data_IF_304621537429
#
_entry.id   IF_304621537429
#
_cell.length_a   1.000
_cell.length_b   1.000
_cell.length_c   1.000
_cell.angle_alpha   90.00
_cell.angle_beta   90.00
_cell.angle_gamma   90.00
#
_symmetry.space_group_name_H-M   'P 1'
#
loop_
_entity.id
_entity.type
_entity.pdbx_description
1 polymer ?
#
# COMPACT_ATOMS: atom_id res chain seq x y z
N UNK A 1 0.55 -3.04 -2.70
CA UNK A 1 2.11 -2.60 -2.94
C UNK A 1 2.47 -2.50 -1.67
N UNK A 2 2.34 -2.94 -0.37
CA UNK A 2 3.17 -3.05 0.80
C UNK A 2 3.30 -4.38 1.06
N UNK A 3 2.28 -5.52 0.88
CA UNK A 3 2.28 -6.95 1.28
C UNK A 3 2.69 -7.55 -0.33
N UNK A 4 3.25 -6.77 -1.75
CA UNK A 4 3.64 -7.80 -2.51
C UNK A 4 5.41 -7.42 -2.20
N UNK A 5 5.70 -5.65 -2.03
CA UNK A 5 6.88 -5.82 -1.30
C UNK A 5 7.36 -6.79 -0.14
N UNK A 6 6.71 -6.42 0.24
CA UNK A 6 6.75 -7.79 1.84
C UNK A 6 7.10 -9.17 1.62
N UNK A 7 6.39 -9.20 0.70
CA UNK A 7 6.33 -11.06 0.06
C UNK A 7 7.41 -11.47 -0.61
N UNK A 8 7.83 -9.86 -1.48
CA UNK A 8 9.37 -10.48 -2.74
C UNK A 8 10.25 -10.68 -2.08
N UNK A 9 10.25 -9.43 -0.53
CA UNK A 9 11.99 -9.47 -0.66
C UNK A 9 12.06 -10.75 1.09
N UNK A 10 11.25 -11.16 1.62
CA UNK A 10 11.61 -11.51 2.60
C UNK A 10 11.29 -13.49 2.27
N UNK A 11 10.84 -13.64 1.35
CA UNK A 11 11.11 -15.59 1.22
C UNK A 11 12.15 -15.86 0.57
N UNK A 12 13.43 -16.51 1.33
CA UNK A 12 13.88 -17.52 0.69
C UNK A 12 13.72 -18.24 -0.65
N UNK A 13 13.26 -17.77 -1.59
CA UNK A 13 13.24 -18.78 -2.81
C UNK A 13 14.01 -19.64 -3.09
N UNK A 14 13.60 -21.13 -2.61
CA UNK A 14 13.76 -22.38 -2.65
C UNK A 14 13.14 -22.71 -4.12
N UNK A 15 14.00 -21.97 -5.35
CA UNK A 15 13.52 -22.01 -7.01
C UNK A 15 14.07 -23.83 -6.97
N UNK A 16 12.97 -24.68 -6.39
CA UNK A 16 12.96 -26.14 -7.00
C UNK A 16 12.10 -25.73 -8.17
N UNK A 17 12.83 -25.95 -9.70
CA UNK A 17 12.40 -26.48 -10.55
C UNK A 17 11.69 -27.84 -11.20
N UNK A 18 9.74 -28.09 -10.23
CA UNK A 18 9.65 -29.05 -11.16
C UNK A 18 8.83 -29.27 -11.80
N UNK A 19 9.31 -29.55 -13.26
CA UNK A 19 8.46 -29.76 -14.76
C UNK A 19 7.73 -30.79 -14.16
N UNK A 20 6.61 -30.73 -14.01
CA UNK A 20 5.45 -31.75 -13.48
C UNK A 20 4.42 -31.31 -14.69
N UNK A 21 4.61 -32.17 -15.61
CA UNK A 21 3.52 -32.32 -17.00
C UNK A 21 2.15 -33.03 -16.11
N UNK A 22 1.20 -32.48 -16.02
CA UNK A 22 -0.02 -33.36 -15.29
C UNK A 22 -1.23 -32.65 -15.93
N UNK A 23 -1.36 -33.53 -17.49
CA UNK A 23 -2.75 -33.45 -18.05
C UNK A 23 -3.66 -33.77 -16.71
N UNK A 24 -4.80 -32.65 -16.48
CA UNK A 24 -5.79 -32.91 -15.77
C UNK A 24 -7.17 -32.15 -16.22
N UNK A 25 -7.77 -32.32 -17.21
CA UNK A 25 -8.97 -32.05 -17.71
C UNK A 25 -10.12 -31.99 -16.73
N UNK A 26 -10.55 -30.40 -16.69
CA UNK A 26 -12.08 -30.66 -15.66
C UNK A 26 -12.70 -29.77 -16.89
N UNK A 27 -13.59 -31.05 -17.05
CA UNK A 27 -14.82 -31.02 -18.45
C UNK A 27 -16.00 -30.23 -17.67
N UNK A 28 -15.91 -28.67 -18.18
CA UNK A 28 -17.43 -27.65 -17.60
C UNK A 28 -17.91 -27.39 -18.91
N UNK A 29 -18.84 -28.27 -19.31
CA UNK A 29 -19.64 -27.69 -20.72
C UNK A 29 -19.35 -26.40 -21.63
N UNK A 30 -18.05 -27.01 -22.49
CA UNK A 30 -18.66 -26.55 -24.05
C UNK A 30 -18.36 -25.39 -23.94
N UNK A 31 -17.15 -24.89 -23.91
CA UNK A 31 -16.51 -23.38 -24.64
C UNK A 31 -15.31 -23.67 -24.80
N UNK A 32 -14.51 -23.48 -25.80
CA UNK A 32 -12.85 -23.55 -26.19
C UNK A 32 -12.68 -22.07 -26.37
N UNK A 33 -12.54 -21.65 -25.40
CA UNK A 33 -11.65 -20.13 -25.54
C UNK A 33 -9.86 -20.36 -25.19
N UNK A 34 -8.93 -20.39 -26.29
CA UNK A 34 -7.77 -20.53 -26.53
C UNK A 34 -7.37 -19.09 -26.03
N UNK A 35 -6.97 -18.83 -24.82
CA UNK A 35 -6.37 -17.32 -24.28
C UNK A 35 -4.69 -17.69 -24.58
N UNK A 36 -3.89 -17.06 -25.25
CA UNK A 36 -2.55 -17.22 -25.55
C UNK A 36 -2.22 -17.01 -24.24
N UNK A 37 -1.57 -17.59 -23.32
CA UNK A 37 -0.84 -17.36 -22.04
C UNK A 37 0.36 -16.55 -22.01
N UNK A 38 0.36 -14.71 -22.30
CA UNK A 38 0.94 -14.71 -21.43
C UNK A 38 1.66 -14.95 -20.09
N UNK A 39 2.86 -15.14 -19.96
CA UNK A 39 3.34 -16.12 -18.78
C UNK A 39 3.52 -15.33 -17.47
N UNK A 40 1.93 -15.39 -17.14
CA UNK A 40 2.15 -15.04 -15.67
C UNK A 40 2.27 -16.27 -14.55
N UNK A 41 3.58 -16.51 -13.73
CA UNK A 41 3.63 -17.47 -12.82
C UNK A 41 3.27 -17.20 -11.40
N UNK A 42 1.93 -17.54 -11.28
CA UNK A 42 1.10 -17.75 -10.17
C UNK A 42 2.10 -18.37 -9.00
N UNK A 43 2.55 -17.68 -8.09
CA UNK A 43 2.76 -18.80 -7.41
C UNK A 43 1.90 -19.36 -5.73
N UNK A 44 1.85 -20.52 -6.28
CA UNK A 44 1.62 -20.88 -4.67
C UNK A 44 1.77 -20.99 -3.51
N UNK A 45 1.41 -20.15 -2.92
CA UNK A 45 2.27 -20.59 -0.90
C UNK A 45 2.13 -21.28 -0.11
N UNK A 46 2.54 -22.19 -0.01
CA UNK A 46 2.60 -23.48 1.03
C UNK A 46 3.54 -22.99 2.39
N UNK A 47 2.98 -22.96 3.36
CA UNK A 47 3.60 -22.57 4.54
C UNK A 47 4.16 -23.59 5.04
N UNK A 48 5.29 -24.30 4.62
CA UNK A 48 6.77 -25.39 5.01
C UNK A 48 7.30 -25.02 6.15
N UNK A 49 7.23 -25.26 7.46
CA UNK A 49 7.95 -25.04 8.13
C UNK A 49 9.44 -25.24 8.10
N UNK A 50 10.35 -24.18 8.53
CA UNK A 50 11.95 -24.12 8.74
C UNK A 50 12.46 -25.21 9.76
N UNK A 51 12.63 -26.29 9.39
CA UNK A 51 13.10 -27.00 10.91
C UNK A 51 14.65 -26.67 11.58
N UNK A 52 14.60 -26.59 12.80
CA UNK A 52 15.42 -26.12 13.73
C UNK A 52 16.62 -27.01 13.36
N UNK A 53 17.54 -26.10 13.92
CA UNK A 53 18.80 -26.54 13.89
C UNK A 53 18.27 -27.68 15.39
N UNK A 54 19.64 -28.51 15.58
CA UNK A 54 19.99 -29.72 16.31
C UNK A 54 21.43 -30.13 16.01
N UNK A 55 22.47 -30.49 17.04
CA UNK A 55 23.54 -29.92 16.78
C UNK A 55 24.49 -31.29 16.94
N UNK A 56 25.64 -31.09 16.35
CA UNK A 56 27.13 -31.70 16.94
C UNK A 56 26.92 -33.40 16.33
N UNK A 57 27.51 -33.90 15.33
CA UNK A 57 28.54 -34.84 16.19
C UNK A 57 29.42 -35.89 14.70
N UNK A 58 30.64 -35.97 14.47
CA UNK A 58 31.64 -36.87 14.30
C UNK A 58 31.58 -37.50 12.95
N UNK A 59 32.72 -36.97 12.23
CA UNK A 59 33.30 -38.64 11.63
C UNK A 59 33.73 -40.01 12.30
N UNK A 60 34.03 -40.92 11.55
CA UNK A 60 34.77 -41.29 10.86
C UNK A 60 34.82 -41.87 9.47
N UNK A 61 35.42 -42.40 8.12
CA UNK A 61 36.69 -42.84 8.01
C UNK A 61 36.41 -44.52 7.35
N UNK A 62 37.59 -44.68 6.24
CA UNK A 62 37.36 -45.75 5.93
C UNK A 62 37.23 -46.40 4.69
N UNK A 63 37.49 -46.53 3.72
CA UNK A 63 38.19 -47.33 2.87
C UNK A 63 38.08 -47.57 1.68
N UNK A 64 39.10 -47.45 0.78
CA UNK A 64 39.58 -48.20 -0.13
C UNK A 64 39.01 -49.65 -0.69
N UNK A 65 38.63 -50.39 -2.15
CA UNK A 65 39.88 -50.70 -2.87
C UNK A 65 38.71 -51.83 -3.80
N UNK A 66 39.29 -52.06 -4.89
CA UNK A 66 38.78 -52.98 -5.91
C UNK A 66 38.12 -54.18 -6.51
N UNK A 67 37.28 -54.44 -7.30
CA UNK A 67 37.81 -55.12 -8.38
C UNK A 67 36.79 -55.54 -9.57
N UNK A 68 37.46 -55.60 -10.69
CA UNK A 68 36.51 -55.78 -12.24
C UNK A 68 35.06 -57.15 -11.98
N UNK A 69 34.38 -56.59 -12.94
CA UNK A 69 34.11 -57.89 -14.55
C UNK A 69 33.46 -56.41 -15.52
N UNK A 70 33.88 -57.01 -16.73
CA UNK A 70 33.34 -56.52 -17.52
C UNK A 70 32.37 -57.11 -18.26
N UNK A 71 30.93 -56.29 -19.18
CA UNK A 71 30.32 -56.55 -20.59
C UNK A 71 29.34 -55.75 -20.77
N UNK A 72 29.66 -55.03 -22.07
CA UNK A 72 28.69 -55.09 -23.25
C UNK A 72 27.51 -53.59 -22.89
N UNK A 73 28.00 -52.47 -23.69
CA UNK A 73 26.86 -51.98 -24.34
C UNK A 73 26.41 -50.05 -24.04
N UNK A 74 26.60 -49.54 -24.75
CA UNK A 74 25.94 -47.93 -24.86
C UNK A 74 26.42 -47.25 -23.86
N UNK A 75 27.03 -45.91 -23.85
CA UNK A 75 27.26 -44.86 -23.89
C UNK A 75 25.86 -43.44 -23.79
N UNK A 76 25.36 -43.85 -22.96
CA UNK A 76 24.65 -43.06 -22.49
C UNK A 76 25.27 -41.51 -21.77
N UNK A 77 25.68 -40.35 -22.51
CA UNK A 77 26.12 -39.18 -22.04
C UNK A 77 25.51 -38.77 -21.08
N UNK A 78 25.78 -39.18 -19.66
CA UNK A 78 25.52 -38.77 -18.20
C UNK A 78 26.30 -37.44 -18.10
N UNK A 79 26.55 -36.34 -18.94
CA UNK A 79 26.94 -34.90 -18.63
C UNK A 79 26.81 -34.30 -17.34
N UNK A 80 27.40 -35.20 -16.67
CA UNK A 80 27.67 -34.42 -14.59
C UNK A 80 27.40 -32.53 -15.14
N UNK A 81 26.32 -32.34 -15.12
CA UNK A 81 26.10 -31.47 -14.41
C UNK A 81 26.62 -30.78 -13.21
N UNK A 82 27.82 -30.47 -12.77
CA UNK A 82 27.55 -30.25 -11.45
C UNK A 82 26.47 -28.53 -11.47
N UNK A 83 25.35 -29.14 -10.70
CA UNK A 83 24.49 -28.57 -10.11
C UNK A 83 25.26 -27.53 -8.67
N UNK A 84 26.05 -26.28 -9.34
CA UNK A 84 25.87 -25.98 -7.91
C UNK A 84 24.23 -25.65 -7.29
N UNK A 85 24.41 -25.47 -6.40
CA UNK A 85 23.04 -25.66 -5.56
C UNK A 85 23.48 -24.05 -5.20
N UNK A 86 23.21 -22.75 -5.99
CA UNK A 86 23.66 -21.43 -5.35
C UNK A 86 22.02 -21.75 -4.22
N UNK A 87 22.89 -22.01 -2.50
CA UNK A 87 21.91 -21.86 -1.56
C UNK A 87 21.74 -20.61 -1.55
N UNK A 88 20.55 -19.83 -2.02
CA UNK A 88 20.39 -18.32 -1.50
C UNK A 88 19.66 -18.53 -0.04
N UNK A 89 21.49 -18.44 0.61
CA UNK A 89 21.12 -18.47 2.30
C UNK A 89 20.42 -17.38 2.51
N UNK A 90 19.55 -17.05 3.41
CA UNK A 90 18.80 -15.70 4.28
C UNK A 90 19.83 -14.86 4.64
N UNK A 91 20.33 -14.02 3.95
CA UNK A 91 21.13 -13.04 4.71
C UNK A 91 20.46 -12.56 5.85
N UNK A 92 21.24 -12.65 7.04
CA UNK A 92 20.73 -11.96 8.25
C UNK A 92 21.09 -10.48 8.08
N UNK A 93 22.01 -10.08 7.70
CA UNK A 93 22.26 -8.80 7.83
C UNK A 93 21.18 -7.80 7.07
N UNK A 94 21.05 -8.53 5.80
CA UNK A 94 20.30 -7.49 4.71
C UNK A 94 18.57 -7.46 5.85
N UNK A 95 18.16 -8.32 6.35
CA UNK A 95 16.92 -8.15 7.24
C UNK A 95 17.19 -7.14 8.26
N UNK A 96 18.39 -7.38 9.05
CA UNK A 96 18.79 -6.44 10.15
C UNK A 96 18.68 -4.76 9.41
N UNK A 97 19.81 -4.65 8.03
CA UNK A 97 19.48 -3.12 7.79
C UNK A 97 18.45 -2.97 7.39
N UNK A 98 17.59 -3.93 6.71
CA UNK A 98 16.35 -3.44 6.36
C UNK A 98 15.57 -2.40 7.18
N UNK A 99 15.23 -3.51 8.19
CA UNK A 99 14.82 -2.90 10.01
C UNK A 99 15.31 -2.05 10.29
N UNK A 100 16.61 -1.57 10.48
CA UNK A 100 17.70 -0.51 10.69
C UNK A 100 16.89 1.05 10.09
N UNK A 101 17.26 1.14 8.49
CA UNK A 101 17.14 1.58 7.91
C UNK A 101 15.58 2.14 7.53
N UNK A 102 14.17 1.26 7.56
CA UNK A 102 12.60 1.42 7.63
C UNK A 102 12.72 1.94 8.98
N UNK A 103 12.38 1.31 10.33
CA UNK A 103 12.37 2.13 11.57
C UNK A 103 13.21 3.04 11.28
N UNK A 104 14.56 3.51 11.51
CA UNK A 104 15.28 5.00 11.57
C UNK A 104 14.56 6.11 10.61
N UNK A 105 13.74 5.69 9.63
CA UNK A 105 13.63 6.95 8.96
C UNK A 105 12.38 7.24 9.03
N UNK A 106 11.15 5.96 9.98
CA UNK A 106 9.95 6.61 10.58
C UNK A 106 10.15 6.86 11.17
N UNK A 107 11.22 6.95 12.92
CA UNK A 107 11.88 7.02 13.80
C UNK A 107 12.34 9.07 13.58
N UNK A 108 12.97 9.09 12.72
CA UNK A 108 13.36 10.43 12.20
C UNK A 108 12.34 11.27 11.89
N UNK A 109 11.55 11.35 10.83
CA UNK A 109 10.08 11.79 10.42
C UNK A 109 9.16 12.03 11.54
N UNK A 110 8.97 10.73 12.14
CA UNK A 110 7.87 10.96 13.83
C UNK A 110 8.48 12.17 14.54
N UNK A 111 9.94 12.22 15.20
CA UNK A 111 10.56 13.50 15.51
C UNK A 111 10.61 15.09 14.96
N UNK A 112 10.61 14.72 13.45
CA UNK A 112 10.43 16.05 13.03
C UNK A 112 9.24 16.34 13.09
N UNK A 113 8.04 15.71 12.61
CA UNK A 113 7.09 16.02 12.94
C UNK A 113 6.24 16.74 14.27
N UNK A 114 7.02 15.66 15.26
CA UNK A 114 6.67 16.17 17.16
C UNK A 114 7.37 17.24 17.65
N UNK A 115 8.16 17.88 16.35
CA UNK A 115 9.26 19.15 16.80
C UNK A 115 8.49 20.15 17.22
N UNK A 116 7.12 20.38 16.17
CA UNK A 116 6.03 21.41 16.71
C UNK A 116 5.98 21.64 17.94
N UNK A 117 5.86 20.47 18.70
CA UNK A 117 4.95 20.67 20.16
C UNK A 117 5.98 20.62 21.08
N UNK A 118 7.48 20.75 20.90
CA UNK A 118 8.83 20.97 21.62
C UNK A 118 8.93 22.63 21.92
N UNK A 119 9.59 23.29 23.38
CA UNK A 119 9.87 24.72 23.06
C UNK A 119 10.92 24.79 22.60
N UNK A 120 12.16 24.07 21.74
CA UNK A 120 12.98 24.14 21.60
C UNK A 120 12.72 24.98 20.08
N UNK A 121 13.75 25.84 19.42
CA UNK A 121 13.72 26.43 18.33
C UNK A 121 12.43 27.72 18.58
N UNK A 122 12.58 28.75 17.78
CA UNK A 122 11.67 29.99 17.35
C UNK A 122 10.41 29.00 16.13
N UNK A 123 9.57 29.73 16.54
CA UNK A 123 7.94 29.11 15.61
C UNK A 123 8.29 28.66 14.05
N UNK A 124 8.62 29.65 13.66
CA UNK A 124 8.57 29.76 12.18
C UNK A 124 10.08 28.70 11.42
N UNK A 125 10.96 28.15 12.86
CA UNK A 125 11.71 27.48 11.99
C UNK A 125 10.97 26.08 12.73
N UNK A 126 10.60 25.77 13.29
CA UNK A 126 10.04 24.06 13.82
C UNK A 126 8.73 24.27 12.92
N UNK A 127 8.35 25.58 12.15
CA UNK A 127 7.49 24.80 11.08
C UNK A 127 7.79 24.60 9.85
N UNK A 128 8.93 25.46 9.30
CA UNK A 128 9.75 24.54 8.26
C UNK A 128 10.25 23.60 8.41
N UNK A 129 10.86 22.97 9.86
CA UNK A 129 11.45 21.73 9.67
C UNK A 129 10.72 20.41 9.86
N UNK A 130 9.33 20.91 10.38
CA UNK A 130 8.25 20.22 10.21
C UNK A 130 7.66 19.70 8.91
N UNK A 131 7.55 21.09 7.85
CA UNK A 131 6.85 20.68 6.68
C UNK A 131 7.88 19.96 5.82
N UNK A 132 8.91 20.11 6.11
CA UNK A 132 10.40 19.24 5.49
C UNK A 132 11.21 17.68 6.22
N UNK A 133 10.05 17.67 7.03
CA UNK A 133 10.09 16.63 8.01
C UNK A 133 11.07 15.44 7.04
N UNK A 134 9.88 14.78 5.69
CA UNK A 134 9.94 13.47 5.30
C UNK A 134 11.14 13.72 4.41
N UNK A 135 11.06 14.54 3.59
CA UNK A 135 12.38 14.83 2.69
C UNK A 135 13.79 14.69 3.68
N UNK A 136 13.57 15.46 4.70
CA UNK A 136 14.89 15.46 5.91
C UNK A 136 15.14 13.74 6.17
N UNK A 137 14.37 13.20 6.56
CA UNK A 137 14.28 11.80 6.85
C UNK A 137 14.79 10.82 5.52
N UNK A 138 14.04 10.85 5.12
CA UNK A 138 14.47 10.18 3.15
C UNK A 138 16.31 10.52 2.98
N UNK A 139 16.20 11.42 3.01
CA UNK A 139 17.70 12.25 2.90
C UNK A 139 18.91 11.52 3.96
N UNK A 140 18.35 11.60 4.80
CA UNK A 140 19.62 11.50 5.58
C UNK A 140 19.52 9.57 6.25
N UNK A 141 18.82 8.46 5.92
CA UNK A 141 18.31 7.63 6.24
C UNK A 141 19.07 7.02 4.71
N UNK A 142 18.76 7.68 3.93
CA UNK A 142 19.43 7.04 2.57
C UNK A 142 21.29 7.09 2.37
N UNK A 143 21.43 8.42 2.90
CA UNK A 143 23.11 8.88 3.24
C UNK A 143 23.38 7.84 4.29
N UNK A 144 22.89 7.73 5.53
CA UNK A 144 23.44 6.79 6.40
C UNK A 144 23.03 4.63 5.44
N UNK A 145 22.36 4.84 4.76
CA UNK A 145 22.45 3.26 3.83
C UNK A 145 23.71 3.15 3.17
N UNK A 146 24.02 4.21 2.39
CA UNK A 146 24.49 4.50 1.27
C UNK A 146 26.11 4.39 1.64
N UNK A 147 26.56 5.45 3.05
CA UNK A 147 27.69 5.43 3.57
C UNK A 147 28.23 4.23 4.75
N UNK A 148 27.11 3.89 5.36
CA UNK A 148 27.26 2.91 6.60
C UNK A 148 27.74 1.76 6.66
N UNK A 149 25.91 1.31 5.28
CA UNK A 149 25.56 -0.06 4.64
C UNK A 149 26.30 -0.33 3.15
N UNK A 150 26.99 0.73 2.96
CA UNK A 150 27.48 0.72 1.32
C UNK A 150 27.42 -1.13 0.90
N UNK A 151 28.17 -1.57 1.58
CA UNK A 151 29.16 -3.30 1.38
C UNK A 151 27.80 -3.91 1.80
N UNK A 152 26.90 -3.88 1.77
CA UNK A 152 25.53 -4.96 2.00
C UNK A 152 24.60 -4.63 1.08
N UNK A 153 24.63 -5.09 -0.24
CA UNK A 153 24.00 -5.33 -1.76
C UNK A 153 22.46 -5.34 -0.69
N UNK A 154 21.35 -4.56 -0.94
CA UNK A 154 20.27 -4.43 -0.93
C UNK A 154 19.98 -4.27 -2.66
N UNK A 155 18.63 -5.32 -2.76
CA UNK A 155 17.71 -5.68 -4.08
C UNK A 155 17.60 -3.95 -4.50
N UNK A 156 18.47 -3.55 -5.42
CA UNK A 156 18.06 -1.48 -6.08
C UNK A 156 16.21 -2.24 -6.57
N UNK A 157 15.99 -0.59 -6.93
CA UNK A 157 14.61 -0.62 -7.72
C UNK A 157 14.97 -0.67 -9.56
N UNK A 158 14.85 -1.74 -9.49
CA UNK A 158 15.20 -3.06 -10.71
C UNK A 158 13.99 -1.79 -11.98
N UNK A 159 14.84 -0.98 -12.88
CA UNK A 159 14.24 -0.26 -13.83
C UNK A 159 14.26 -0.88 -15.23
N UNK A 160 13.66 -1.88 -15.52
CA UNK A 160 13.96 -2.40 -17.06
C UNK A 160 13.46 -1.35 -18.04
N UNK A 161 14.66 -1.18 -18.87
CA UNK A 161 14.79 -0.22 -20.16
C UNK A 161 13.22 -0.24 -21.07
N UNK A 162 13.06 -1.74 -21.27
CA UNK A 162 11.73 -2.18 -22.14
C UNK A 162 10.60 -1.40 -21.87
N UNK A 163 10.48 -1.22 -20.49
CA UNK A 163 8.80 -0.61 -19.44
C UNK A 163 8.58 0.90 -20.33
N UNK A 164 9.63 1.19 -20.81
CA UNK A 164 9.22 2.82 -21.39
C UNK A 164 9.07 2.55 -23.10
N UNK A 165 8.65 1.43 -23.62
CA UNK A 165 8.33 1.60 -24.85
C UNK A 165 7.00 1.24 -25.04
N UNK A 166 6.19 2.93 -25.69
CA UNK A 166 4.88 2.74 -26.26
C UNK A 166 4.61 1.79 -27.19
N UNK A 167 3.79 1.04 -26.54
CA UNK A 167 3.10 0.06 -27.65
C UNK A 167 1.80 0.21 -27.79
N UNK A 168 1.54 0.20 -29.19
CA UNK A 168 -0.09 0.60 -29.48
C UNK A 168 -0.83 -1.11 -29.00
N UNK A 169 -2.10 -0.56 -28.66
CA UNK A 169 -2.90 -1.84 -28.32
C UNK A 169 -3.73 -2.39 -29.74
N UNK A 170 -2.96 -3.87 -29.80
CA UNK A 170 -2.95 -4.69 -31.34
C UNK A 170 -4.79 -5.00 -31.50
N UNK A 171 -5.45 -3.77 -31.65
CA UNK A 171 -6.61 -3.81 -31.97
C UNK A 171 -7.08 -4.75 -32.67
N UNK A 172 -6.46 -4.62 -34.09
CA UNK A 172 -7.11 -5.79 -35.08
C UNK A 172 -7.29 -7.74 -34.89
N UNK A 173 -6.47 -8.26 -33.61
CA UNK A 173 -6.68 -9.51 -33.25
C UNK A 173 -7.58 -9.99 -32.70
N UNK A 174 -8.41 -8.89 -32.18
CA UNK A 174 -9.62 -9.43 -31.11
C UNK A 174 -10.69 -10.21 -31.60
N UNK A 175 -11.29 -10.98 -30.87
CA UNK A 175 -12.61 -11.80 -31.39
C UNK A 175 -13.93 -11.50 -30.33
N UNK A 176 -14.71 -11.15 -31.46
CA UNK A 176 -16.04 -10.85 -30.61
C UNK A 176 -16.59 -11.16 -29.21
N UNK A 177 -16.24 -12.62 -29.19
CA UNK A 177 -16.19 -13.30 -27.75
C UNK A 177 -15.55 -12.62 -26.95
N UNK A 178 -14.09 -12.03 -26.83
CA UNK A 178 -13.58 -11.55 -26.29
C UNK A 178 -13.81 -10.04 -25.87
N UNK A 179 -14.68 -9.44 -26.91
CA UNK A 179 -14.90 -8.22 -26.73
C UNK A 179 -16.15 -8.10 -25.67
N UNK A 180 -17.20 -9.10 -25.85
CA UNK A 180 -18.11 -9.25 -25.15
C UNK A 180 -17.84 -9.37 -23.09
N UNK A 181 -16.92 -10.40 -23.02
CA UNK A 181 -16.39 -10.96 -21.99
C UNK A 181 -15.48 -9.49 -21.32
N UNK A 182 -14.64 -8.45 -22.35
CA UNK A 182 -14.34 -7.69 -21.79
C UNK A 182 -15.37 -6.06 -20.83
N UNK A 183 -16.16 -6.02 -21.73
CA UNK A 183 -17.57 -5.60 -21.34
C UNK A 183 -17.94 -6.03 -20.06
N UNK A 184 -18.09 -7.35 -19.75
CA UNK A 184 -18.70 -7.96 -18.34
C UNK A 184 -17.91 -7.69 -17.20
N UNK A 185 -16.24 -6.84 -17.65
CA UNK A 185 -15.38 -6.65 -16.61
C UNK A 185 -15.05 -5.03 -16.09
N UNK A 186 -15.25 -4.34 -17.50
CA UNK A 186 -15.41 -2.85 -17.60
C UNK A 186 -16.32 -3.10 -16.96
N UNK A 187 -17.41 -3.14 -16.43
CA UNK A 187 -18.86 -2.62 -15.51
C UNK A 187 -18.14 -2.46 -14.32
N UNK A 188 -17.98 -3.59 -13.30
CA UNK A 188 -17.62 -3.01 -12.16
C UNK A 188 -16.21 -2.85 -11.91
N UNK A 189 -15.31 -2.70 -12.70
CA UNK A 189 -14.19 -1.77 -12.88
C UNK A 189 -14.62 -0.11 -13.06
N UNK A 190 -15.24 -0.07 -13.60
CA UNK A 190 -15.82 1.52 -14.07
C UNK A 190 -16.27 2.02 -12.60
N UNK A 191 -17.27 1.47 -12.27
CA UNK A 191 -18.06 1.09 -10.43
C UNK A 191 -16.47 1.39 -9.18
N UNK A 192 -15.73 0.65 -9.38
CA UNK A 192 -14.28 1.15 -8.78
C UNK A 192 -13.88 2.44 -8.80
N UNK A 193 -13.54 2.79 -9.75
CA UNK A 193 -12.92 3.61 -10.65
C UNK A 193 -13.95 4.97 -10.19
N UNK A 194 -15.41 4.52 -10.06
CA UNK A 194 -16.50 6.11 -9.72
C UNK A 194 -16.34 6.13 -8.28
N UNK A 195 -16.22 4.68 -7.64
CA UNK A 195 -16.50 4.80 -6.09
C UNK A 195 -15.26 5.37 -4.73
N UNK A 196 -14.07 5.23 -5.85
CA UNK A 196 -12.95 5.74 -5.21
C UNK A 196 -12.84 7.22 -5.14
N UNK A 197 -12.88 7.75 -6.83
CA UNK A 197 -13.39 9.26 -7.47
C UNK A 197 -14.17 9.63 -6.31
N UNK A 198 -14.96 9.51 -5.95
CA UNK A 198 -15.90 10.26 -4.97
C UNK A 198 -15.84 9.97 -3.78
N UNK A 199 -15.15 9.07 -3.22
CA UNK A 199 -14.61 9.01 -1.64
C UNK A 199 -13.60 10.21 -1.51
N UNK A 200 -12.44 10.01 -2.14
CA UNK A 200 -11.63 10.93 -2.55
C UNK A 200 -12.13 12.15 -2.92
N UNK A 201 -12.90 12.47 -3.10
CA UNK A 201 -13.58 13.82 -3.46
C UNK A 201 -14.44 14.54 -2.23
N UNK A 202 -14.88 13.33 -1.60
CA UNK A 202 -15.99 13.95 -0.24
C UNK A 202 -14.63 13.87 1.04
N UNK A 203 -13.79 13.32 0.98
CA UNK A 203 -12.89 13.50 1.94
C UNK A 203 -11.96 15.09 1.55
N UNK A 204 -11.63 15.26 0.03
CA UNK A 204 -11.02 16.64 -0.10
C UNK A 204 -12.26 17.52 0.56
N UNK A 205 -13.54 17.82 -0.19
CA UNK A 205 -14.14 18.40 0.03
C UNK A 205 -14.59 18.29 1.77
N UNK A 206 -14.37 17.56 2.38
CA UNK A 206 -14.92 17.38 4.39
C UNK A 206 -15.15 19.47 4.32
N UNK A 207 -16.07 19.43 5.28
CA UNK A 207 -16.08 21.06 5.97
C UNK A 207 -15.13 21.25 6.37
N UNK A 208 -14.53 20.53 7.30
CA UNK A 208 -12.96 20.19 7.90
C UNK A 208 -12.29 20.73 7.20
N UNK A 209 -12.06 20.69 5.86
CA UNK A 209 -10.74 21.52 5.28
C UNK A 209 -11.28 22.49 4.67
N UNK A 210 -12.53 23.61 5.10
CA UNK A 210 -12.30 24.44 4.94
C UNK A 210 -12.03 25.02 3.55
N UNK A 211 -12.26 24.46 2.59
CA UNK A 211 -12.10 24.67 1.10
C UNK A 211 -12.75 26.05 1.21
N UNK A 212 -11.95 26.92 -0.54
CA UNK A 212 -13.08 28.06 -0.70
C UNK A 212 -13.52 27.65 -1.93
N UNK A 213 -13.31 27.20 -2.62
CA UNK A 213 -13.66 26.58 -4.29
C UNK A 213 -14.92 25.74 -3.90
N UNK A 214 -15.52 25.84 -4.54
CA UNK A 214 -16.69 24.37 -5.32
C UNK A 214 -16.51 23.80 -5.59
N UNK A 215 -16.73 22.27 -5.15
CA UNK A 215 -16.71 21.04 -5.46
C UNK A 215 -16.89 20.75 -7.14
N UNK A 216 -16.38 19.92 -7.51
CA UNK A 216 -16.78 19.40 -8.85
C UNK A 216 -16.53 18.04 -9.74
N UNK A 217 -17.37 17.52 -8.69
CA UNK A 217 -17.51 15.51 -8.85
C UNK A 217 -17.33 15.28 -10.35
N UNK A 218 -18.59 15.86 -10.94
CA UNK A 218 -19.05 15.29 -12.42
C UNK A 218 -17.57 15.69 -13.64
N UNK A 219 -17.00 16.87 -13.75
CA UNK A 219 -16.17 17.32 -14.07
C UNK A 219 -14.96 16.62 -14.09
N UNK A 220 -14.17 16.66 -12.80
CA UNK A 220 -13.30 14.91 -12.31
C UNK A 220 -13.34 13.85 -13.04
N UNK A 221 -14.53 13.48 -12.80
CA UNK A 221 -14.91 12.45 -13.42
C UNK A 221 -14.83 11.94 -15.03
N UNK A 222 -15.14 13.15 -15.47
CA UNK A 222 -15.19 13.55 -16.95
C UNK A 222 -13.83 13.36 -17.63
N UNK A 223 -12.97 14.19 -17.11
CA UNK A 223 -11.58 14.13 -17.02
C UNK A 223 -10.61 12.84 -16.89
N UNK A 224 -10.70 12.49 -15.80
CA UNK A 224 -9.86 11.01 -15.94
C UNK A 224 -10.51 9.97 -16.82
N UNK A 225 -12.15 9.98 -17.04
CA UNK A 225 -11.91 9.01 -17.83
C UNK A 225 -11.85 8.90 -19.41
N UNK A 226 -11.22 10.46 -19.62
CA UNK A 226 -10.65 10.72 -20.90
C UNK A 226 -9.32 10.29 -21.26
N UNK A 227 -8.76 10.94 -19.82
CA UNK A 227 -7.17 10.06 -19.94
C UNK A 227 -7.05 8.47 -19.79
N UNK A 228 -7.88 8.23 -18.95
CA UNK A 228 -7.40 6.10 -19.30
C UNK A 228 -8.31 5.89 -20.70
N UNK A 229 -9.04 6.80 -21.13
CA UNK A 229 -9.43 6.35 -22.82
C UNK A 229 -7.95 6.46 -23.94
N UNK A 230 -7.13 7.69 -23.11
CA UNK A 230 -6.22 7.69 -23.95
C UNK A 230 -4.73 6.68 -23.52
N UNK A 231 -5.07 6.74 -22.20
CA UNK A 231 -3.43 5.78 -21.73
C UNK A 231 -4.56 3.80 -22.32
N UNK A 232 -5.46 3.86 -22.10
CA UNK A 232 -5.81 2.49 -23.04
C UNK A 232 -5.40 2.04 -24.47
N UNK A 233 -5.32 3.18 -24.90
CA UNK A 233 -4.61 2.69 -26.19
C UNK A 233 -3.14 2.87 -26.78
N UNK A 234 -2.43 3.63 -25.47
CA UNK A 234 -0.99 3.00 -25.70
C UNK A 234 -0.60 2.12 -24.48
N UNK A 235 -1.25 1.14 -23.94
CA UNK A 235 -1.76 0.31 -22.77
C UNK A 235 -0.73 0.86 -22.05
N UNK A 236 -0.83 1.86 -21.52
CA UNK A 236 -0.34 2.29 -20.23
C UNK A 236 -1.30 2.27 -19.21
N UNK A 237 -0.42 2.23 -17.76
CA UNK A 237 -1.18 2.12 -17.17
C UNK A 237 -1.97 2.28 -16.49
N UNK A 238 -3.60 2.49 -16.03
CA UNK A 238 -4.92 3.83 -15.77
C UNK A 238 -4.57 4.23 -14.80
N UNK A 239 -5.05 5.62 -14.47
CA UNK A 239 -4.90 6.55 -13.74
C UNK A 239 -6.11 6.70 -12.59
N UNK A 240 -5.97 6.64 -11.19
CA UNK A 240 -7.09 6.66 -10.22
C UNK A 240 -6.75 7.98 -9.26
N UNK A 241 -8.34 7.85 -8.35
CA UNK A 241 -7.58 8.51 -7.16
C UNK A 241 -6.48 7.89 -6.26
N UNK A 242 -5.63 8.42 -5.80
CA UNK A 242 -4.78 7.91 -4.66
C UNK A 242 -5.15 8.75 -3.42
N UNK A 243 -6.60 7.79 -2.60
CA UNK A 243 -7.13 8.12 -0.73
C UNK A 243 -5.93 8.83 -0.29
N UNK A 244 -4.97 8.23 0.38
CA UNK A 244 -4.03 9.26 1.26
C UNK A 244 -3.11 9.95 0.60
N UNK A 245 -2.65 9.70 -0.71
CA UNK A 245 -2.20 11.51 -1.41
C UNK A 245 -2.53 12.60 -1.36
N UNK A 246 -3.92 12.58 -1.87
CA UNK A 246 -4.80 13.93 -1.86
C UNK A 246 -4.93 14.61 -0.41
N UNK A 247 -5.62 13.77 0.68
CA UNK A 247 -5.51 14.97 1.80
C UNK A 247 -4.32 14.82 2.28
N UNK A 248 -3.27 14.18 2.28
CA UNK A 248 -1.92 14.65 2.46
C UNK A 248 -1.00 15.76 1.93
N UNK A 249 -1.73 16.12 0.40
CA UNK A 249 -1.50 17.17 -0.39
C UNK A 249 -2.19 18.46 0.47
N UNK A 250 -3.13 18.31 1.18
CA UNK A 250 -4.31 19.64 1.10
C UNK A 250 -3.77 19.84 2.55
N UNK A 251 -3.18 18.84 3.55
CA UNK A 251 -2.60 18.99 4.63
C UNK A 251 -1.55 20.16 4.23
N UNK A 252 -0.24 19.75 3.45
CA UNK A 252 1.17 20.20 3.42
C UNK A 252 0.14 21.61 2.63
N UNK A 253 -0.39 21.80 2.62
CA UNK A 253 -1.11 23.35 1.67
C UNK A 253 -1.95 23.96 2.72
N UNK A 254 -2.24 23.22 4.05
CA UNK A 254 -3.18 24.06 4.89
C UNK A 254 -2.25 24.41 6.47
N UNK A 255 -2.51 25.72 6.25
CA UNK A 255 -1.98 26.42 7.41
C UNK A 255 -2.91 25.77 8.65
N UNK A 256 -2.45 25.30 9.94
CA UNK A 256 -3.10 24.86 10.87
C UNK A 256 -2.80 25.61 12.35
N UNK A 257 -4.06 26.32 13.17
CA UNK A 257 -3.63 27.16 14.11
C UNK A 257 -4.49 25.81 15.35
N UNK A 258 -3.43 26.06 16.39
CA UNK A 258 -3.70 25.29 17.60
C UNK A 258 -4.21 26.20 18.34
N UNK A 259 -5.61 25.76 18.32
CA UNK A 259 -6.97 26.46 19.62
C UNK A 259 -6.90 25.48 20.52
N UNK A 260 -6.68 26.39 22.18
CA UNK A 260 -7.22 25.86 23.40
C UNK A 260 -8.80 26.03 23.56
N UNK A 261 -8.88 24.28 23.33
CA UNK A 261 -10.42 24.61 23.89
C UNK A 261 -10.72 24.15 25.41
N UNK A 262 -10.98 25.56 26.15
CA UNK A 262 -11.82 25.01 27.23
C UNK A 262 -11.01 24.45 28.36
N UNK A 263 -9.71 24.56 28.95
CA UNK A 263 -8.66 23.91 29.93
C UNK A 263 -7.98 23.58 29.69
N UNK A 264 -7.45 22.77 28.64
CA UNK A 264 -6.39 21.63 28.66
C UNK A 264 -5.62 21.19 27.76
N UNK A 265 -6.77 21.37 26.19
CA UNK A 265 -6.45 20.31 25.28
C UNK A 265 -6.19 21.09 23.99
N UNK A 266 -4.86 21.32 23.36
CA UNK A 266 -4.19 22.15 22.30
C UNK A 266 -5.11 21.23 20.96
N UNK A 267 -5.70 21.75 20.24
CA UNK A 267 -6.70 20.92 18.72
C UNK A 267 -6.01 21.61 18.05
N UNK A 268 -5.44 21.12 17.06
CA UNK A 268 -4.94 21.78 15.44
C UNK A 268 -6.10 21.96 14.54
N UNK A 269 -6.29 22.94 14.20
CA UNK A 269 -7.60 23.19 13.51
C UNK A 269 -7.06 23.72 11.87
N UNK A 270 -7.51 23.32 10.66
CA UNK A 270 -7.38 24.02 9.62
C UNK A 270 -7.82 25.42 9.67
N UNK A 271 -7.29 26.29 9.37
CA UNK A 271 -8.04 27.76 9.38
C UNK A 271 -8.65 28.13 7.72
N UNK A 272 -7.08 28.07 6.82
CA UNK A 272 -6.75 28.38 5.43
C UNK A 272 -6.64 27.30 4.80
N UNK A 273 -7.16 26.77 4.16
CA UNK A 273 -5.55 25.99 2.62
C UNK A 273 -5.56 26.92 1.47
N UNK A 274 -4.50 27.13 0.96
CA UNK A 274 -3.84 27.63 -0.53
C UNK A 274 -4.29 26.71 -1.11
N UNK A 275 -5.29 26.84 -2.24
CA UNK A 275 -5.24 26.22 -3.21
C UNK A 275 -4.66 26.67 -4.34
N UNK A 276 -3.77 26.25 -4.95
CA UNK A 276 -3.12 26.27 -6.19
C UNK A 276 -3.02 24.83 -6.99
N UNK A 277 -2.82 25.69 -8.25
CA UNK A 277 -2.53 24.69 -9.92
C UNK A 277 -1.11 24.20 -9.69
N UNK A 278 -0.24 24.91 -9.22
CA UNK A 278 0.70 25.19 -9.81
C UNK A 278 1.66 24.34 -8.84
N UNK A 279 1.45 23.53 -8.05
CA UNK A 279 2.35 22.49 -7.17
C UNK A 279 2.05 21.42 -7.76
N UNK A 280 0.91 20.84 -7.99
CA UNK A 280 0.63 19.34 -8.63
C UNK A 280 1.07 19.67 -10.45
N UNK A 281 1.06 20.72 -11.12
CA UNK A 281 1.73 20.70 -12.39
C UNK A 281 3.14 20.18 -12.09
N UNK A 282 4.16 20.79 -11.38
CA UNK A 282 5.09 21.03 -11.04
C UNK A 282 5.77 19.56 -10.68
N UNK A 283 4.89 19.39 -9.85
CA UNK A 283 4.93 17.48 -9.13
C UNK A 283 5.34 16.66 -10.29
N UNK A 284 3.92 16.96 -11.07
CA UNK A 284 4.11 15.88 -12.16
C UNK A 284 4.94 15.83 -13.07
N UNK A 285 5.52 17.54 -13.73
CA UNK A 285 6.84 17.61 -14.20
C UNK A 285 8.26 16.63 -14.03
N UNK A 286 8.06 17.31 -12.42
CA UNK A 286 9.01 16.45 -11.72
C UNK A 286 9.43 14.63 -11.72
N UNK A 287 7.85 14.19 -11.67
CA UNK A 287 7.90 12.78 -11.82
C UNK A 287 8.49 12.21 -13.16
N UNK A 288 7.86 13.12 -14.23
CA UNK A 288 8.57 13.14 -15.74
C UNK A 288 10.09 13.16 -15.54
N UNK A 289 10.51 14.09 -14.89
CA UNK A 289 12.29 14.46 -14.72
C UNK A 289 12.56 13.01 -13.83
N UNK A 290 12.36 12.72 -12.98
CA UNK A 290 12.36 11.87 -12.24
C UNK A 290 12.76 10.48 -12.95
N UNK A 291 12.44 10.25 -13.70
CA UNK A 291 12.71 8.96 -15.06
C UNK A 291 13.89 8.84 -15.71
N UNK A 292 14.37 10.44 -15.85
CA UNK A 292 15.58 10.48 -16.60
C UNK A 292 16.79 10.34 -15.37
N UNK A 293 16.50 10.90 -14.08
CA UNK A 293 17.05 10.42 -12.86
C UNK A 293 17.44 9.17 -12.55
N UNK A 294 16.56 8.13 -12.75
CA UNK A 294 16.44 6.67 -12.54
C UNK A 294 18.06 6.18 -12.13
N UNK A 295 18.67 6.11 -13.26
CA UNK A 295 19.86 5.30 -13.19
C UNK A 295 21.35 6.54 -12.48
N UNK A 296 20.96 7.60 -11.86
CA UNK A 296 21.31 8.28 -10.46
C UNK A 296 21.07 9.77 -10.70
N UNK A 297 20.78 10.27 -9.91
CA UNK A 297 21.23 9.71 -8.01
C UNK A 297 20.33 8.53 -7.59
N UNK A 298 18.95 8.11 -8.23
CA UNK A 298 18.12 7.74 -7.11
C UNK A 298 18.55 6.84 -7.17
N UNK A 299 19.24 5.70 -7.44
CA UNK A 299 19.34 4.49 -7.28
C UNK A 299 20.14 4.31 -5.61
N UNK A 300 20.80 5.68 -5.23
CA UNK A 300 21.22 5.26 -4.12
C UNK A 300 19.81 5.42 -2.96
N UNK A 301 18.80 5.65 -3.23
CA UNK A 301 17.94 5.76 -2.42
C UNK A 301 17.16 4.04 -2.02
N UNK A 302 17.77 3.54 -0.81
CA UNK A 302 17.73 2.09 -0.55
C UNK A 302 16.21 2.10 -0.29
N UNK A 303 15.44 0.92 -1.39
CA UNK A 303 13.56 0.66 -1.00
C UNK A 303 13.54 0.09 0.69
N UNK A 304 14.32 0.07 1.52
CA UNK A 304 13.66 -0.11 3.32
C UNK A 304 13.44 1.50 3.47
N UNK A 305 13.94 2.53 3.02
CA UNK A 305 13.73 4.09 3.40
C UNK A 305 12.94 4.62 2.71
N UNK A 306 12.29 3.76 1.57
CA UNK A 306 10.90 4.66 0.64
C UNK A 306 9.99 3.50 1.57
N UNK A 307 9.76 2.05 2.32
CA UNK A 307 8.93 1.36 2.80
C UNK A 307 8.65 1.75 4.14
N UNK A 308 9.86 2.99 4.64
CA UNK A 308 9.88 3.43 6.24
C UNK A 308 8.50 5.18 6.04
N UNK A 309 8.66 5.60 4.53
CA UNK A 309 8.55 7.03 4.27
C UNK A 309 6.78 6.11 3.80
N UNK A 310 6.47 4.95 3.51
CA UNK A 310 5.11 4.28 3.48
C UNK A 310 4.45 3.95 4.91
N UNK A 311 5.22 3.56 5.38
CA UNK A 311 4.53 3.44 7.24
C UNK A 311 4.53 4.76 7.95
N UNK A 312 5.51 6.02 7.59
CA UNK A 312 4.86 6.98 8.33
C UNK A 312 3.63 7.95 7.41
N UNK A 313 3.43 7.62 6.34
CA UNK A 313 2.48 8.30 5.43
C UNK A 313 0.69 7.65 6.40
N UNK A 314 1.22 6.48 6.61
CA UNK A 314 -0.04 5.47 7.21
C UNK A 314 0.17 5.63 8.49
N UNK A 315 0.80 5.98 9.41
CA UNK A 315 0.32 6.62 10.70
C UNK A 315 0.13 8.16 10.77
N UNK A 316 0.45 8.85 9.57
CA UNK A 316 -0.32 10.31 9.34
C UNK A 316 -1.35 10.33 9.36
N UNK A 317 -1.41 9.89 7.71
CA UNK A 317 -3.40 9.42 7.62
C UNK A 317 -3.92 8.79 9.00
N UNK A 318 -3.76 8.22 9.82
CA UNK A 318 -4.88 7.84 11.42
C UNK A 318 -4.72 9.25 11.72
N UNK A 319 -3.87 10.12 11.74
CA UNK A 319 -4.26 11.25 12.93
C UNK A 319 -5.27 12.38 12.21
N UNK A 320 -6.47 12.62 13.08
CA UNK A 320 -7.14 13.40 12.52
C UNK A 320 -8.76 12.76 12.17
N UNK A 321 -8.88 11.15 11.91
CA UNK A 321 -10.19 10.42 11.38
C UNK A 321 -10.62 10.20 12.74
N UNK A 322 -11.58 10.77 12.56
CA UNK A 322 -12.63 10.63 13.95
C UNK A 322 -13.04 8.69 14.00
N UNK A 323 -12.80 8.08 13.64
CA UNK A 323 -13.31 6.95 13.71
C UNK A 323 -12.08 6.64 14.37
N UNK A 324 -10.79 6.81 14.04
CA UNK A 324 -9.19 6.29 15.22
C UNK A 324 -9.04 6.99 16.37
N UNK A 325 -9.54 7.83 16.28
CA UNK A 325 -9.67 8.85 17.73
C UNK A 325 -11.03 8.34 18.67
N UNK A 326 -12.12 7.44 18.47
CA UNK A 326 -12.79 6.47 18.81
C UNK A 326 -12.24 5.20 19.19
N UNK A 327 -11.38 4.56 18.34
CA UNK A 327 -10.83 3.37 18.90
C UNK A 327 -9.90 3.75 19.83
N UNK A 328 -9.15 4.75 20.20
CA UNK A 328 -8.04 4.97 21.05
C UNK A 328 -8.99 5.07 22.39
N UNK A 329 -10.59 5.22 22.44
CA UNK A 329 -11.46 5.60 23.68
C UNK A 329 -11.98 4.35 24.50
N UNK A 330 -11.82 3.46 23.34
CA UNK A 330 -11.82 2.06 24.06
C UNK A 330 -10.51 1.66 25.06
N UNK A 331 -9.41 2.18 24.86
CA UNK A 331 -8.08 2.11 25.70
C UNK A 331 -8.02 2.90 26.84
N UNK A 332 -8.40 4.07 26.39
CA UNK A 332 -8.22 5.28 26.99
C UNK A 332 -9.17 5.40 28.65
N UNK A 333 -8.80 5.68 29.90
CA UNK A 333 -9.56 5.61 30.90
C UNK A 333 -10.45 6.46 30.92
N UNK A 334 -11.64 6.47 31.83
CA UNK A 334 -12.71 7.50 31.37
C UNK A 334 -12.34 8.65 31.91
N UNK A 335 -11.45 8.57 33.10
CA UNK A 335 -11.22 10.06 33.93
C UNK A 335 -10.47 11.36 32.99
N UNK A 336 -9.84 10.31 31.56
CA UNK A 336 -8.50 11.11 31.10
C UNK A 336 -9.32 11.44 29.40
N UNK A 337 -10.97 11.34 29.60
CA UNK A 337 -11.73 11.59 28.38
C UNK A 337 -11.31 13.16 28.06
N UNK A 338 -10.90 13.06 26.12
CA UNK A 338 -10.69 14.71 25.66
C UNK A 338 -12.67 15.21 26.04
N UNK A 339 -12.51 16.32 26.52
CA UNK A 339 -13.51 16.96 26.79
C UNK A 339 -14.05 17.47 24.80
N UNK A 340 -14.62 16.48 24.76
CA UNK A 340 -14.69 16.59 22.94
C UNK A 340 -16.33 17.09 23.12
N UNK A 341 -17.28 17.85 22.08
CA UNK A 341 -18.35 17.76 21.82
C UNK A 341 -19.21 16.82 21.98
N UNK A 342 -19.12 15.35 21.23
CA UNK A 342 -19.98 14.48 21.15
C UNK A 342 -19.87 13.48 22.54
N UNK A 343 -18.52 13.49 23.30
CA UNK A 343 -18.08 12.65 24.27
C UNK A 343 -19.24 13.31 25.36
N UNK A 344 -19.19 14.74 25.47
CA UNK A 344 -20.51 15.18 26.27
C UNK A 344 -21.97 15.04 25.95
N UNK A 345 -22.45 15.24 24.86
CA UNK A 345 -23.86 14.93 24.31
C UNK A 345 -24.29 13.39 24.64
N UNK A 346 -23.11 12.66 24.28
CA UNK A 346 -23.60 11.07 23.89
C UNK A 346 -23.56 10.03 25.12
N UNK A 347 -24.50 8.93 25.67
CA UNK A 347 -23.63 8.43 26.87
C UNK A 347 -22.45 7.27 26.54
N UNK A 348 -21.67 7.13 27.06
CA UNK A 348 -20.63 6.28 26.97
C UNK A 348 -20.97 4.67 26.39
N UNK A 349 -21.95 4.01 26.71
CA UNK A 349 -22.17 3.03 26.33
C UNK A 349 -22.37 3.30 24.97
N UNK A 350 -23.18 4.06 24.44
CA UNK A 350 -23.81 4.43 23.49
C UNK A 350 -22.60 4.24 21.93
N UNK A 351 -21.74 5.66 23.20
CA UNK A 351 -20.76 5.17 21.74
C UNK A 351 -19.61 4.31 21.17
N UNK A 352 -19.37 3.41 22.62
CA UNK A 352 -18.92 2.12 22.30
C UNK A 352 -19.57 1.36 21.77
N UNK A 353 -20.70 1.03 21.82
CA UNK A 353 -21.23 0.08 20.45
C UNK A 353 -21.52 0.64 18.97
N UNK A 354 -21.71 2.14 18.56
CA UNK A 354 -21.44 2.41 17.72
C UNK A 354 -19.84 2.23 17.43
N UNK A 355 -18.93 2.15 17.61
CA UNK A 355 -17.85 2.06 17.56
C UNK A 355 -17.61 0.61 17.23
N UNK A 356 -18.00 -0.34 18.03
CA UNK A 356 -18.14 -1.30 17.73
C UNK A 356 -18.59 -1.67 16.27
N UNK A 357 -19.85 -1.46 16.17
CA UNK A 357 -20.46 -2.15 14.42
C UNK A 357 -19.31 -1.42 14.06
N UNK A 358 -18.80 -0.51 13.95
CA UNK A 358 -17.83 0.20 12.70
C UNK A 358 -16.69 -0.71 12.78
N UNK A 359 -16.23 -1.01 13.49
CA UNK A 359 -14.66 -2.20 13.90
C UNK A 359 -15.58 -3.42 13.14
N UNK A 360 -16.38 -3.87 13.55
CA UNK A 360 -17.16 -5.29 12.55
C UNK A 360 -17.26 -4.88 11.13
N UNK A 361 -17.96 -3.94 10.73
CA UNK A 361 -17.79 -3.20 9.36
C UNK A 361 -16.36 -3.53 8.43
N UNK A 362 -15.66 -2.60 8.97
CA UNK A 362 -14.18 -2.89 8.46
C UNK A 362 -13.50 -3.63 8.61
N UNK A 363 -13.53 -4.66 9.67
CA UNK A 363 -13.22 -5.93 9.93
C UNK A 363 -13.59 -6.74 8.27
N UNK A 364 -15.47 -6.45 8.26
CA UNK A 364 -15.45 -7.61 6.99
C UNK A 364 -14.77 -6.54 5.40
N UNK A 365 -14.89 -5.50 5.66
CA UNK A 365 -14.01 -4.82 4.83
C UNK A 365 -12.80 -5.31 4.43
N UNK A 366 -11.91 -5.02 4.93
CA UNK A 366 -10.28 -5.50 5.54
C UNK A 366 -10.64 -7.10 4.69
N UNK A 367 -11.18 -8.06 5.47
CA UNK A 367 -10.96 -9.37 4.84
C UNK A 367 -11.51 -9.64 3.54
N UNK A 368 -12.35 -8.85 2.91
CA UNK A 368 -12.21 -9.29 1.26
C UNK A 368 -11.04 -8.60 0.41
N UNK A 369 -10.56 -6.80 1.04
CA UNK A 369 -9.70 -6.18 0.75
C UNK A 369 -8.52 -6.76 0.32
N UNK A 370 -8.06 -7.76 1.69
CA UNK A 370 -6.97 -8.76 1.80
C UNK A 370 -6.66 -9.78 1.18
N UNK A 371 -7.98 -10.08 0.34
CA UNK A 371 -8.10 -11.23 -0.08
C UNK A 371 -7.07 -11.59 -1.57
N UNK A 372 -6.11 -13.10 -1.70
CA UNK A 372 -5.33 -13.01 -2.75
C UNK A 372 -5.90 -13.00 -4.25
N UNK A 373 -7.17 -13.18 -3.97
CA UNK A 373 -7.83 -13.33 -5.58
C UNK A 373 -8.44 -11.97 -5.98
N UNK A 374 -7.41 -11.65 -7.53
CA UNK A 374 -7.95 -10.07 -8.52
C UNK A 374 -9.57 -10.11 -8.31
N UNK A 375 -10.00 -11.43 -8.16
CA UNK A 375 -11.59 -11.38 -8.85
C UNK A 375 -12.44 -10.68 -7.31
N UNK A 376 -11.99 -11.09 -6.47
CA UNK A 376 -12.84 -10.32 -4.90
C UNK A 376 -12.47 -9.27 -4.58
N UNK A 377 -11.31 -8.52 -5.49
CA UNK A 377 -11.38 -7.26 -5.05
C UNK A 377 -11.78 -6.22 -6.12
N UNK A 378 -12.24 -6.93 -7.24
CA UNK A 378 -13.11 -5.88 -7.67
C UNK A 378 -14.56 -6.12 -7.51
N UNK A 379 -15.15 -6.94 -6.68
CA UNK A 379 -16.03 -6.74 -5.99
C UNK A 379 -16.04 -5.64 -4.81
N UNK A 380 -15.10 -5.50 -4.51
CA UNK A 380 -14.96 -4.25 -3.35
C UNK A 380 -16.12 -3.51 -3.62
N UNK A 381 -16.11 -2.35 -4.36
CA UNK A 381 -16.88 -1.67 -4.94
C UNK A 381 -18.79 -1.70 -4.34
N UNK A 382 -18.93 -3.14 -4.69
CA UNK A 382 -20.40 -3.34 -4.46
C UNK A 382 -20.25 -3.55 -3.41
N UNK A 383 -19.23 -4.24 -2.25
CA UNK A 383 -19.43 -4.10 -0.47
C UNK A 383 -19.53 -2.90 -0.01
N UNK A 384 -18.87 -1.90 -0.48
CA UNK A 384 -18.96 -0.48 0.17
C UNK A 384 -20.42 0.26 -0.16
N UNK A 385 -21.13 -0.23 -1.16
CA UNK A 385 -22.65 -0.05 -1.45
C UNK A 385 -23.32 -0.18 -0.17
N UNK A 386 -22.93 -1.44 -0.32
CA UNK A 386 -24.11 -2.67 0.53
C UNK A 386 -23.60 -2.13 2.17
N UNK A 387 -22.30 -1.86 2.36
CA UNK A 387 -22.24 -1.39 3.89
C UNK A 387 -22.84 0.45 4.40
N UNK A 388 -22.71 0.66 3.14
CA UNK A 388 -23.56 2.12 3.50
C UNK A 388 -25.00 2.00 3.46
N UNK A 389 -25.96 1.14 3.01
CA UNK A 389 -27.13 0.77 3.17
C UNK A 389 -27.35 0.24 4.75
N UNK A 390 -26.56 -1.18 4.90
CA UNK A 390 -26.62 -1.23 6.01
C UNK A 390 -26.37 -0.41 6.94
N UNK A 391 -25.28 0.58 7.34
CA UNK A 391 -25.40 1.68 7.82
C UNK A 391 -26.20 2.39 8.10
N UNK A 392 -26.74 2.66 7.02
CA UNK A 392 -28.39 3.68 6.99
C UNK A 392 -29.58 3.18 7.61
N UNK A 393 -29.61 1.58 7.48
CA UNK A 393 -31.08 0.93 8.05
C UNK A 393 -31.07 -0.05 9.07
N UNK A 394 -29.41 -0.36 9.68
CA UNK A 394 -28.80 -0.90 10.97
C UNK A 394 -28.48 -0.17 12.01
N UNK A 395 -27.84 0.99 11.87
CA UNK A 395 -27.86 1.46 13.18
C UNK A 395 -28.46 2.74 13.60
N UNK A 396 -29.64 3.33 12.85
CA UNK A 396 -30.88 4.13 13.64
C UNK A 396 -31.77 2.67 14.14
N UNK A 397 -31.66 1.78 14.09
CA UNK A 397 -32.71 1.01 15.05
C UNK A 397 -31.69 0.47 16.27
N UNK A 398 -30.52 0.97 16.53
CA UNK A 398 -29.23 0.46 17.74
C UNK A 398 -29.09 1.56 18.38
N UNK A 399 -29.09 2.94 17.49
CA UNK A 399 -28.97 4.16 18.42
C UNK A 399 -29.83 5.34 17.69
N UNK A 400 -30.14 5.93 19.08
CA UNK A 400 -31.16 7.25 18.73
C UNK A 400 -30.55 8.08 17.67
N UNK A 401 -31.74 8.75 16.82
CA UNK A 401 -31.21 9.85 15.78
C UNK A 401 -30.53 10.82 16.36
N UNK A 402 -30.90 11.58 17.67
CA UNK A 402 -30.37 12.89 18.08
C UNK A 402 -28.67 12.22 18.58
N UNK A 403 -28.36 11.10 19.13
CA UNK A 403 -27.20 10.81 19.41
C UNK A 403 -26.33 10.39 18.25
N UNK A 404 -26.95 9.69 16.66
CA UNK A 404 -26.41 9.49 15.40
C UNK A 404 -25.71 10.54 14.95
N UNK A 405 -26.65 12.13 15.07
CA UNK A 405 -26.15 13.26 14.67
C UNK A 405 -25.20 14.30 15.09
N UNK A 406 -25.57 13.82 16.74
CA UNK A 406 -24.21 14.55 17.51
C UNK A 406 -22.50 13.38 17.38
N UNK A 407 -22.60 12.44 16.37
CA UNK A 407 -21.42 11.52 16.36
C UNK A 407 -21.42 11.50 14.72
N UNK A 408 -22.45 11.72 14.02
CA UNK A 408 -21.99 12.77 12.81
C UNK A 408 -21.42 13.60 12.37
N UNK A 409 -21.99 14.84 13.49
CA UNK A 409 -21.68 16.24 13.16
C UNK A 409 -20.39 16.89 12.70
N UNK A 410 -19.93 16.72 11.62
CA UNK A 410 -18.78 17.08 11.58
C UNK A 410 -18.36 19.04 12.59
N UNK A 411 -17.00 19.10 12.68
CA UNK A 411 -16.39 20.38 13.09
C UNK A 411 -16.44 21.42 12.00
#
# INVERSE_FOLDING_TARGET
>A
MLQTAFQENYHCNLSTNYSLISNETLNIQGFDINFIHSNYSFNRISIENCPEMLPSKSFPLSSSSSTSSALSSLPSQHTNRNITIIQSGCQREVALVYLVLLLGTVWIALNLLNFTKTPFLTATKREILTDFALPIAVISMSLVGSLIFGDIKLKPFEVEPSDFMLSKAPLNLLSWPAVLGSIGIAIPLSLLFYMEQNIASAILNSPSNKLRKGPSNHWDLFVIALINIILSIFCLPWVHAALPHTPLHVKALADMEEHVDGGHHIKQTVIRVRETRLTLFISHVLIGLSLAMIPYPLIYIPPPVLNGLFIYMAITALQGNQMFERILLFITEQSAYPPSHYIRRVPQRKLHLFTFFQLIQLGFLCAFGFAPSPYVKLIFPVILVVQIVLRHTLIPKAIDSKYLEALDRHF
#
